data_IF_557225731482
#
_entry.id   IF_557225731482
#
_cell.length_a   1.000
_cell.length_b   1.000
_cell.length_c   1.000
_cell.angle_alpha   90.00
_cell.angle_beta   90.00
_cell.angle_gamma   90.00
#
_symmetry.space_group_name_H-M   'P 1'
#
loop_
_entity.id
_entity.type
_entity.pdbx_description
1 polymer ?
#
# COMPACT_ATOMS: atom_id res chain seq x y z
N UNK A 1 -14.11 8.55 -22.54
CA UNK A 1 -14.14 7.09 -21.75
C UNK A 1 -13.39 7.10 -20.71
N UNK A 2 -13.42 6.78 -19.65
CA UNK A 2 -12.24 6.65 -18.67
C UNK A 2 -11.76 4.85 -19.51
N UNK A 3 -9.89 5.49 -19.11
CA UNK A 3 -9.56 3.86 -19.58
C UNK A 3 -9.74 3.10 -18.81
N UNK A 4 -10.04 2.13 -19.06
CA UNK A 4 -10.05 0.74 -17.92
C UNK A 4 -9.18 0.32 -17.20
N UNK A 5 -9.66 0.12 -16.27
CA UNK A 5 -8.67 -0.14 -15.05
C UNK A 5 -7.58 -1.55 -15.12
N UNK A 6 -6.15 -1.62 -14.94
CA UNK A 6 -5.38 -2.65 -15.11
C UNK A 6 -4.88 -3.15 -14.38
N UNK A 7 -5.26 -4.60 -14.21
CA UNK A 7 -5.03 -5.05 -12.73
C UNK A 7 -3.50 -5.47 -12.17
N UNK A 8 -2.91 -6.12 -11.72
CA UNK A 8 -2.24 -6.86 -11.34
C UNK A 8 -2.35 -8.17 -11.45
N UNK A 9 -1.88 -9.16 -12.28
CA UNK A 9 -1.24 -10.11 -12.56
C UNK A 9 -0.91 -10.99 -11.36
N UNK A 10 -1.76 -12.10 -11.56
CA UNK A 10 -1.33 -13.01 -10.12
C UNK A 10 0.16 -13.99 -10.89
N UNK A 11 0.38 -13.92 -11.87
CA UNK A 11 1.96 -14.06 -12.26
C UNK A 11 2.66 -13.32 -12.34
N UNK A 12 2.63 -12.11 -11.94
CA UNK A 12 3.78 -11.23 -11.39
C UNK A 12 4.15 -11.40 -10.08
N UNK A 13 3.45 -12.02 -8.79
CA UNK A 13 3.28 -11.74 -7.48
C UNK A 13 4.89 -12.90 -7.72
N UNK A 14 5.73 -13.72 -8.11
CA UNK A 14 7.48 -13.87 -7.48
C UNK A 14 8.04 -13.29 -7.86
N UNK A 15 7.65 -12.16 -9.33
CA UNK A 15 8.88 -11.04 -9.76
C UNK A 15 8.76 -9.73 -8.42
N UNK A 16 7.55 -9.49 -7.83
CA UNK A 16 7.27 -8.30 -6.82
C UNK A 16 7.71 -8.71 -5.72
N UNK A 17 7.60 -10.54 -5.43
CA UNK A 17 7.93 -11.15 -3.84
C UNK A 17 9.80 -11.00 -3.90
N UNK A 18 10.41 -11.53 -5.08
CA UNK A 18 11.96 -11.16 -5.45
C UNK A 18 12.50 -9.60 -5.27
N UNK A 19 11.85 -8.66 -5.94
CA UNK A 19 11.93 -7.77 -5.85
C UNK A 19 12.09 -6.81 -4.37
N UNK A 20 10.96 -7.27 -3.34
CA UNK A 20 11.03 -6.72 -2.15
C UNK A 20 12.03 -7.92 -1.39
N UNK A 21 12.23 -9.02 -1.38
CA UNK A 21 13.33 -9.46 -0.94
C UNK A 21 14.94 -9.09 -1.24
N UNK A 22 14.86 -9.34 -2.20
CA UNK A 22 16.35 -8.50 -2.72
C UNK A 22 16.47 -7.07 -2.10
N UNK A 23 15.91 -6.21 -1.84
CA UNK A 23 15.97 -4.88 -1.66
C UNK A 23 16.04 -5.24 0.15
N UNK A 24 15.41 -6.14 1.07
CA UNK A 24 15.45 -6.23 2.24
C UNK A 24 16.99 -6.99 2.69
N UNK A 25 17.34 -7.63 1.84
CA UNK A 25 18.61 -8.41 1.87
C UNK A 25 19.75 -7.43 1.86
N UNK A 26 19.70 -6.06 1.24
CA UNK A 26 20.81 -5.37 0.82
C UNK A 26 20.29 -4.45 2.58
N UNK A 27 19.74 -4.43 3.35
CA UNK A 27 19.43 -3.68 4.40
C UNK A 27 19.58 -4.70 5.47
N UNK A 28 19.86 -5.61 5.29
CA UNK A 28 20.05 -6.85 6.71
C UNK A 28 19.00 -6.89 7.64
N UNK A 29 17.63 -6.77 6.89
CA UNK A 29 15.78 -6.72 7.59
C UNK A 29 15.49 -8.12 7.40
N UNK A 30 14.92 -8.84 8.38
CA UNK A 30 14.36 -10.13 8.47
C UNK A 30 13.43 -10.43 7.09
N UNK A 31 13.89 -11.08 5.84
CA UNK A 31 13.03 -11.29 4.73
C UNK A 31 12.13 -11.89 4.78
N UNK A 32 10.76 -11.62 4.46
CA UNK A 32 9.88 -12.42 4.37
C UNK A 32 9.59 -13.16 2.97
N UNK A 33 9.73 -14.70 3.36
CA UNK A 33 9.74 -15.74 2.12
C UNK A 33 8.39 -15.85 1.91
N UNK A 34 7.73 -14.83 1.41
CA UNK A 34 6.30 -14.84 0.69
C UNK A 34 5.73 -15.88 0.05
N UNK A 35 6.91 -16.30 -0.90
CA UNK A 35 6.23 -17.36 -1.59
C UNK A 35 6.18 -19.04 -0.82
N UNK A 36 6.92 -18.94 0.15
CA UNK A 36 6.57 -20.00 1.25
C UNK A 36 5.54 -20.14 2.05
N UNK A 37 4.73 -19.52 1.89
CA UNK A 37 3.59 -18.83 2.86
C UNK A 37 2.20 -18.87 1.95
N UNK A 38 2.26 -20.57 1.98
CA UNK A 38 0.75 -20.69 0.92
C UNK A 38 -0.50 -20.16 0.92
N UNK A 39 -0.46 -19.66 2.82
CA UNK A 39 -2.20 -19.41 2.87
C UNK A 39 -1.80 -17.87 2.67
N UNK A 40 -0.38 -17.03 3.16
CA UNK A 40 -0.53 -15.66 2.97
C UNK A 40 -1.07 -15.52 1.06
N UNK A 41 -0.63 -16.19 0.34
CA UNK A 41 -0.32 -16.41 -1.11
C UNK A 41 -2.36 -16.37 -1.34
N UNK A 42 -2.42 -17.76 -0.97
CA UNK A 42 -3.70 -17.87 -1.32
C UNK A 42 -4.97 -16.78 -0.81
N UNK A 43 -4.56 -15.60 0.07
CA UNK A 43 -5.56 -14.74 0.94
C UNK A 43 -5.31 -13.34 -0.25
N UNK A 44 -4.09 -13.17 -0.85
CA UNK A 44 -3.57 -12.43 -1.63
C UNK A 44 -4.25 -12.54 -3.12
N UNK A 45 -4.28 -13.90 -3.71
CA UNK A 45 -4.58 -13.60 -4.86
C UNK A 45 -6.14 -13.74 -5.06
N UNK A 46 -7.06 -13.72 -3.74
CA UNK A 46 -8.50 -13.76 -3.15
C UNK A 46 -8.58 -12.53 -3.53
N UNK A 47 -7.77 -11.43 -2.57
CA UNK A 47 -7.84 -9.98 -2.82
C UNK A 47 -7.54 -9.74 -4.16
N UNK A 48 -6.98 -10.04 -5.22
CA UNK A 48 -6.32 -9.29 -6.60
C UNK A 48 -7.43 -9.95 -7.29
N UNK A 49 -8.23 -10.89 -7.03
CA UNK A 49 -9.52 -11.18 -7.98
C UNK A 49 -10.69 -10.17 -7.51
N UNK A 50 -10.93 -10.00 -6.42
CA UNK A 50 -12.27 -9.16 -5.38
C UNK A 50 -11.88 -8.26 -6.44
N UNK A 51 -10.69 -7.34 -6.01
CA UNK A 51 -10.59 -5.71 -6.54
C UNK A 51 -11.55 -5.77 -7.67
N UNK A 52 -11.47 -6.72 -8.51
CA UNK A 52 -12.01 -6.68 -10.01
C UNK A 52 -13.90 -6.45 -9.93
N UNK A 53 -14.47 -6.67 -8.47
CA UNK A 53 -15.32 -7.30 -8.92
C UNK A 53 -16.35 -5.39 -8.74
N UNK A 54 -17.74 -5.12 -8.71
CA UNK A 54 -18.18 -4.26 -9.05
C UNK A 54 -18.42 -3.32 -7.48
N UNK A 55 -18.26 -4.17 -6.79
CA UNK A 55 -18.16 -3.45 -5.02
C UNK A 55 -17.44 -2.97 -5.12
N UNK A 56 -16.69 -2.23 -5.73
CA UNK A 56 -15.56 -1.11 -5.81
C UNK A 56 -15.88 0.13 -6.88
N UNK A 57 -16.57 1.17 -7.01
CA UNK A 57 -16.82 1.47 -8.14
C UNK A 57 -16.07 2.56 -8.60
N UNK A 58 -14.61 2.70 -8.21
CA UNK A 58 -13.89 3.68 -8.86
C UNK A 58 -12.30 2.70 -8.78
N UNK A 59 -11.59 3.67 -9.19
CA UNK A 59 -10.34 3.58 -9.04
C UNK A 59 -9.44 3.94 -7.60
N UNK A 60 -10.01 4.98 -6.77
CA UNK A 60 -9.42 5.14 -5.53
C UNK A 60 -9.88 4.35 -4.68
N UNK A 61 -10.97 3.95 -4.59
CA UNK A 61 -11.84 2.53 -3.92
C UNK A 61 -11.28 1.00 -4.14
N UNK A 62 -10.58 1.16 -5.71
CA UNK A 62 -9.84 -0.22 -5.35
C UNK A 62 -8.86 0.09 -4.82
N UNK A 63 -8.20 0.56 -5.32
CA UNK A 63 -6.95 1.13 -4.59
C UNK A 63 -6.72 1.21 -2.94
N UNK A 64 -7.49 1.54 -2.47
CA UNK A 64 -8.06 1.71 -0.99
C UNK A 64 -8.25 0.41 -0.97
N UNK A 65 -8.99 -0.57 -1.30
CA UNK A 65 -9.29 -1.97 -0.96
C UNK A 65 -8.12 -2.55 -0.71
N UNK A 66 -7.25 -2.63 -2.16
CA UNK A 66 -6.17 -3.46 -2.14
C UNK A 66 -5.02 -3.31 -1.87
N UNK A 67 -4.98 -2.19 -0.88
CA UNK A 67 -4.06 -1.32 -0.12
C UNK A 67 -4.46 -1.87 1.78
N UNK A 68 -5.24 -1.32 1.77
CA UNK A 68 -5.81 -2.51 3.39
C UNK A 68 -6.05 -3.53 3.67
N UNK A 69 -6.45 -3.72 2.68
CA UNK A 69 -6.52 -5.91 2.70
C UNK A 69 -5.21 -6.34 2.79
N UNK A 70 -4.50 -6.16 2.25
CA UNK A 70 -3.15 -6.52 2.36
C UNK A 70 -2.20 -6.28 3.82
N UNK A 71 -2.34 -4.76 4.20
CA UNK A 71 -1.77 -3.84 4.92
C UNK A 71 -2.52 -4.75 6.66
N UNK A 72 -3.91 -4.51 6.08
CA UNK A 72 -4.55 -5.05 8.03
C UNK A 72 -4.02 -6.65 7.60
N UNK A 73 -4.43 -7.19 6.62
CA UNK A 73 -5.03 -8.54 6.40
C UNK A 73 -4.02 -9.63 6.88
N UNK A 74 -3.11 -9.15 7.68
CA UNK A 74 -2.25 -10.17 8.18
C UNK A 74 -1.65 -11.57 7.62
N UNK A 75 -1.76 -11.27 6.30
CA UNK A 75 -1.47 -12.61 5.32
C UNK A 75 -0.47 -13.40 5.75
N UNK A 76 0.96 -12.77 5.92
CA UNK A 76 2.11 -13.06 6.28
C UNK A 76 2.28 -13.05 7.37
N UNK A 77 3.33 -13.59 7.72
CA UNK A 77 4.30 -13.33 9.17
C UNK A 77 4.92 -12.00 9.05
N UNK A 78 5.71 -11.98 8.03
CA UNK A 78 6.51 -10.92 8.09
C UNK A 78 5.73 -10.10 6.59
N UNK A 79 6.43 -8.66 6.73
CA UNK A 79 6.48 -7.69 5.71
C UNK A 79 5.04 -7.53 4.87
N UNK A 80 3.70 -7.61 5.36
CA UNK A 80 2.25 -7.16 5.13
C UNK A 80 2.61 -5.70 4.73
N UNK A 81 3.24 -4.58 5.30
CA UNK A 81 3.32 -3.17 5.02
C UNK A 81 3.96 -2.61 4.30
N UNK A 82 5.11 -3.49 3.58
CA UNK A 82 5.95 -3.22 2.64
C UNK A 82 5.16 -4.09 1.12
N UNK A 83 4.69 -4.99 1.52
CA UNK A 83 4.25 -5.76 0.48
C UNK A 83 2.72 -4.69 -0.01
N UNK A 84 1.81 -4.57 0.47
CA UNK A 84 0.80 -3.52 0.58
C UNK A 84 0.99 -2.26 -0.15
N UNK A 85 2.13 -1.30 0.38
CA UNK A 85 2.72 0.04 -0.81
C UNK A 85 3.12 -0.96 -1.87
N UNK A 86 4.39 -1.91 -1.85
CA UNK A 86 4.66 -2.11 -3.17
C UNK A 86 3.70 -2.67 -4.13
N UNK A 87 2.54 -3.20 -3.88
CA UNK A 87 1.68 -3.51 -5.05
C UNK A 87 0.28 -2.49 -5.10
N UNK A 88 0.21 -1.49 -4.06
CA UNK A 88 -0.31 0.09 -4.24
C UNK A 88 0.89 0.97 -5.59
N UNK A 89 2.17 0.78 -5.38
CA UNK A 89 2.61 1.27 -6.20
C UNK A 89 2.49 0.36 -7.67
N UNK A 90 2.78 -0.87 -8.11
CA UNK A 90 2.57 -1.09 -8.80
C UNK A 90 0.79 -0.90 -9.75
N UNK A 91 -0.07 -1.24 -8.92
CA UNK A 91 -1.29 -0.87 -9.75
C UNK A 91 -1.37 0.61 -9.86
N UNK A 92 -0.60 1.62 -9.42
CA UNK A 92 -0.67 2.77 -10.27
C UNK A 92 0.01 2.97 -11.24
N UNK A 93 1.24 2.20 -11.11
CA UNK A 93 2.06 2.21 -12.18
C UNK A 93 1.10 1.67 -13.56
N UNK A 94 0.99 0.65 -13.08
CA UNK A 94 0.25 -0.05 -14.58
C UNK A 94 -1.34 1.26 -15.03
N UNK A 95 -1.71 1.48 -14.26
CA UNK A 95 -2.96 2.68 -14.47
C UNK A 95 -2.21 3.87 -14.92
N UNK A 96 -0.93 4.22 -14.98
CA UNK A 96 -0.39 5.58 -15.45
C UNK A 96 -0.66 6.78 -14.55
N UNK A 97 -0.75 6.00 -13.07
CA UNK A 97 -0.32 6.95 -11.96
C UNK A 97 0.24 6.77 -10.98
N UNK A 98 0.62 8.35 -10.59
CA UNK A 98 2.23 8.14 -9.76
C UNK A 98 1.52 9.25 -8.64
N UNK A 99 2.45 9.39 -7.49
CA UNK A 99 2.58 10.40 -6.41
C UNK A 99 2.82 11.48 -6.62
N UNK A 100 2.13 12.86 -6.74
CA UNK A 100 2.74 13.99 -6.58
C UNK A 100 4.20 14.54 -5.83
N UNK A 101 5.74 14.61 -5.40
CA UNK A 101 6.20 14.56 -4.64
C UNK A 101 5.59 16.52 -4.09
N UNK A 102 5.13 17.31 -4.78
CA UNK A 102 5.27 18.60 -4.47
C UNK A 102 3.53 18.69 -3.52
N UNK A 103 2.81 17.46 -3.50
CA UNK A 103 1.79 17.15 -2.45
C UNK A 103 2.03 16.36 -0.93
N UNK A 104 3.39 15.98 -1.24
CA UNK A 104 3.83 15.39 0.34
C UNK A 104 3.78 16.88 1.45
N UNK A 105 4.18 17.63 1.54
CA UNK A 105 3.87 18.64 2.80
C UNK A 105 2.45 18.41 3.64
N UNK A 106 1.53 18.05 3.05
CA UNK A 106 -0.04 17.21 3.87
C UNK A 106 0.48 16.10 4.87
N UNK A 107 1.66 15.50 5.31
CA UNK A 107 1.63 14.72 5.90
C UNK A 107 1.44 14.37 7.50
N UNK A 108 0.55 15.70 7.93
CA UNK A 108 -0.10 15.95 9.21
C UNK A 108 -1.34 16.00 8.77
N UNK A 109 -2.18 14.62 9.04
CA UNK A 109 -3.43 15.01 9.12
C UNK A 109 -4.47 14.88 10.17
N UNK A 110 -5.39 15.81 10.12
CA UNK A 110 -6.21 16.43 11.45
C UNK A 110 -7.65 15.74 11.09
N UNK A 111 -8.34 14.73 12.03
CA UNK A 111 -9.49 14.60 12.42
C UNK A 111 -9.71 14.90 13.37
N UNK A 112 -11.22 14.69 13.52
CA UNK A 112 -12.06 15.56 14.62
C UNK A 112 -11.83 14.77 16.13
N UNK A 113 -10.69 13.04 15.71
CA UNK A 113 -10.61 12.86 16.65
C UNK A 113 -9.03 12.22 16.52
N UNK A 114 -8.18 12.26 15.63
CA UNK A 114 -7.42 11.92 15.33
C UNK A 114 -6.05 12.71 14.85
N UNK A 115 -4.89 12.71 15.37
CA UNK A 115 -3.69 13.67 14.15
C UNK A 115 -2.97 12.39 14.13
N UNK A 116 -2.91 12.43 12.84
CA UNK A 116 -1.88 11.51 11.87
C UNK A 116 -0.69 12.04 11.77
N UNK A 117 0.03 11.83 12.15
CA UNK A 117 1.68 12.55 11.82
C UNK A 117 2.60 11.25 10.87
N UNK A 118 1.97 11.70 9.50
CA UNK A 118 3.39 10.59 8.96
C UNK A 118 4.74 11.19 8.86
N UNK A 119 5.01 12.05 9.21
CA UNK A 119 6.28 12.61 9.00
C UNK A 119 7.22 11.94 10.57
N UNK A 120 6.40 11.35 11.35
CA UNK A 120 6.66 10.65 13.03
C UNK A 120 7.64 9.40 13.04
N UNK A 121 7.75 8.71 11.47
CA UNK A 121 8.57 7.51 11.87
C UNK A 121 10.02 7.94 11.04
N UNK A 122 11.26 6.86 12.03
CA UNK A 122 12.15 6.96 11.39
C UNK A 122 11.67 6.02 10.11
N UNK A 123 11.28 6.99 8.71
CA UNK A 123 11.44 6.62 7.45
C UNK A 123 12.29 7.00 6.77
N UNK A 124 13.86 5.70 7.27
CA UNK A 124 15.22 6.44 6.08
C UNK A 124 14.72 6.43 5.24
N UNK A 125 15.37 7.66 4.52
CA UNK A 125 15.12 7.94 3.44
C UNK A 125 15.97 6.95 2.03
N UNK A 126 16.70 6.15 2.98
CA UNK A 126 17.55 4.91 1.96
C UNK A 126 16.65 4.26 1.98
N UNK A 127 15.90 3.78 2.82
CA UNK A 127 14.93 2.85 2.52
C UNK A 127 14.22 2.38 0.93
N UNK A 128 13.90 3.01 -0.30
CA UNK A 128 13.67 3.14 -1.15
C UNK A 128 14.57 3.63 -1.99
N UNK A 129 16.03 3.87 -1.62
CA UNK A 129 17.03 4.62 -2.82
C UNK A 129 16.06 6.17 -2.91
N UNK A 130 15.87 6.76 -2.07
CA UNK A 130 15.08 7.88 -2.28
C UNK A 130 14.18 8.59 -3.32
N UNK A 131 12.97 6.96 -3.17
CA UNK A 131 11.85 6.75 -4.48
C UNK A 131 10.71 7.28 -3.15
N UNK A 132 10.59 8.53 -3.67
CA UNK A 132 9.13 9.71 -2.87
C UNK A 132 8.28 8.76 -2.90
N UNK A 133 7.62 8.13 -4.19
CA UNK A 133 6.12 7.57 -4.01
C UNK A 133 6.29 6.26 -3.18
N UNK A 134 7.46 5.02 -3.29
CA UNK A 134 7.39 4.34 -2.34
C UNK A 134 7.32 5.10 -0.49
N UNK A 135 8.22 6.37 -0.28
CA UNK A 135 8.64 6.67 1.54
C UNK A 135 6.79 6.92 1.96
N UNK A 136 6.19 7.98 0.91
CA UNK A 136 5.14 7.96 0.92
C UNK A 136 4.15 6.87 1.33
N UNK A 137 4.21 5.75 0.26
CA UNK A 137 3.15 4.69 0.29
C UNK A 137 3.44 4.03 1.82
N UNK A 138 4.75 3.33 1.93
CA UNK A 138 5.02 2.73 3.42
C UNK A 138 4.97 3.79 4.31
N UNK A 139 5.02 5.26 4.48
CA UNK A 139 4.58 5.80 6.02
C UNK A 139 3.01 5.37 6.04
N UNK A 140 1.92 5.83 5.00
CA UNK A 140 0.67 5.25 5.55
C UNK A 140 0.69 4.09 5.29
N UNK A 141 1.57 2.77 5.33
CA UNK A 141 1.00 1.21 5.21
C UNK A 141 1.71 1.24 6.69
N UNK A 142 2.80 2.08 7.59
CA UNK A 142 3.01 1.83 9.03
C UNK A 142 1.92 2.90 9.58
N UNK A 143 1.64 4.04 9.20
CA UNK A 143 0.30 4.42 9.92
C UNK A 143 -0.57 3.10 10.48
N UNK A 144 -1.02 2.97 9.33
CA UNK A 144 -1.95 2.05 9.25
C UNK A 144 -1.93 0.93 9.78
N UNK A 145 -1.27 0.45 10.44
CA UNK A 145 -0.56 -0.19 11.34
C UNK A 145 -0.26 -0.52 12.20
N UNK A 146 -0.34 0.79 12.81
CA UNK A 146 0.10 1.60 14.07
C UNK A 146 -1.00 0.82 14.79
N UNK A 147 0.07 0.81 16.38
CA UNK A 147 -1.51 0.06 17.64
C UNK A 147 -1.89 0.81 17.72
N UNK A 148 -1.41 2.31 17.91
CA UNK A 148 -2.47 3.26 18.53
C UNK A 148 -3.73 3.92 17.93
N UNK A 149 -3.78 3.39 16.69
CA UNK A 149 -4.70 3.48 15.95
C UNK A 149 -5.91 2.38 15.35
N UNK A 150 -5.27 1.09 16.05
CA UNK A 150 -6.43 -0.24 16.55
C UNK A 150 -7.67 -0.27 16.64
N UNK A 151 -7.80 0.73 17.36
CA UNK A 151 -9.42 1.23 17.37
C UNK A 151 -10.36 1.45 16.76
N UNK A 152 -9.78 2.41 15.43
CA UNK A 152 -10.23 2.36 14.17
C UNK A 152 -10.74 1.37 13.36
N UNK A 153 -12.02 1.42 13.20
CA UNK A 153 -12.89 1.14 12.44
C UNK A 153 -12.63 0.78 11.02
N UNK A 154 -12.62 -0.81 10.20
CA UNK A 154 -11.61 -0.35 8.98
C UNK A 154 -12.41 0.86 7.96
N UNK A 155 -13.80 0.80 7.89
CA UNK A 155 -14.66 1.57 7.24
C UNK A 155 -14.17 3.37 7.12
N UNK A 156 -13.61 3.62 8.69
CA UNK A 156 -13.12 5.17 9.30
C UNK A 156 -11.71 4.45 8.31
N UNK A 157 -11.00 3.83 8.32
CA UNK A 157 -9.77 3.86 7.72
C UNK A 157 -9.46 4.04 6.06
N UNK A 158 -10.82 3.26 5.60
CA UNK A 158 -11.30 3.06 3.93
C UNK A 158 -11.29 4.61 3.93
N UNK A 159 -11.95 5.29 4.81
CA UNK A 159 -12.66 6.76 4.11
C UNK A 159 -11.13 7.70 3.82
N UNK A 160 -10.62 7.68 5.28
CA UNK A 160 -8.88 8.02 5.77
C UNK A 160 -8.11 7.86 4.56
N UNK A 161 -7.42 6.69 4.15
CA UNK A 161 -6.73 6.35 3.02
C UNK A 161 -7.15 6.86 1.80
N UNK A 162 -8.87 6.40 1.12
CA UNK A 162 -9.05 7.09 -0.02
C UNK A 162 -8.86 8.58 -0.08
N UNK A 163 -8.96 9.62 1.02
CA UNK A 163 -8.51 11.02 0.73
C UNK A 163 -7.37 10.78 0.51
N UNK A 164 -6.43 10.51 1.53
CA UNK A 164 -4.88 10.36 1.57
C UNK A 164 -4.45 10.47 0.12
N UNK A 165 -4.88 9.24 -0.43
CA UNK A 165 -4.72 8.53 -1.77
C UNK A 165 -5.08 9.42 -3.11
N UNK A 166 -6.08 10.09 -2.94
CA UNK A 166 -7.11 10.99 -3.39
C UNK A 166 -5.74 12.43 -3.57
N UNK A 167 -5.64 12.98 -2.70
CA UNK A 167 -4.79 13.86 -2.47
C UNK A 167 -3.19 13.94 -3.37
N UNK A 168 -2.44 12.85 -3.29
CA UNK A 168 -1.46 12.42 -3.85
C UNK A 168 -1.55 12.08 -5.14
N UNK A 169 -2.79 12.01 -5.66
CA UNK A 169 -2.75 10.83 -6.70
C UNK A 169 -2.72 11.77 -8.46
N UNK A 170 -1.56 11.79 -9.40
CA UNK A 170 -1.83 12.33 -10.55
C UNK A 170 -2.18 10.97 -11.57
N UNK A 171 -2.62 11.57 -12.66
CA UNK A 171 -2.78 10.77 -14.05
C UNK A 171 -1.76 11.08 -14.87
N UNK A 172 -0.41 10.30 -15.24
CA UNK A 172 0.37 10.50 -16.24
C UNK A 172 0.04 11.46 -17.61
#
# INVERSE_FOLDING_TARGET
>A
MADPVRYIPPESLPQIFTAIEEYLHQENDPVAHYANERDGCRQLESVLERIQEDYYPDFNSKATYLFLSVNRGHFFSNGNKRLAATLLKVFYTLNDYHVDPDSLPELIIRTDHHTIDLTKGDWDATFFNGDAQMIFLYAIAVTVADEQFQNIQFDDWKLLVERLLQVVLKKT
#
